data_IF_581541089603
#
_entry.id   IF_581541089603
#
_cell.length_a   1.000
_cell.length_b   1.000
_cell.length_c   1.000
_cell.angle_alpha   90.00
_cell.angle_beta   90.00
_cell.angle_gamma   90.00
#
_symmetry.space_group_name_H-M   'P 1'
#
loop_
_entity.id
_entity.type
_entity.pdbx_description
1 polymer ?
#
# COMPACT_ATOMS: atom_id res chain seq x y z
N UNK A 1 -35.45 -68.06 5.62
CA UNK A 1 -34.67 -67.28 4.49
C UNK A 1 -34.14 -65.98 5.21
N UNK A 2 -33.44 -65.64 4.85
CA UNK A 2 -32.77 -64.36 5.26
C UNK A 2 -32.13 -63.41 4.45
N UNK A 3 -33.02 -62.17 4.34
CA UNK A 3 -32.64 -61.49 4.03
C UNK A 3 -31.37 -60.12 4.30
N UNK A 4 -30.16 -60.52 4.63
CA UNK A 4 -29.13 -59.72 4.73
C UNK A 4 -29.60 -58.31 3.71
N UNK A 5 -29.85 -56.94 4.54
CA UNK A 5 -30.04 -55.72 4.19
C UNK A 5 -28.14 -55.29 3.93
N UNK A 6 -27.96 -55.02 2.87
CA UNK A 6 -26.63 -54.83 2.55
C UNK A 6 -26.87 -53.02 2.65
N UNK A 7 -26.08 -52.71 3.30
CA UNK A 7 -25.93 -51.10 3.73
C UNK A 7 -24.71 -50.24 3.06
N UNK A 8 -24.58 -49.41 1.64
CA UNK A 8 -23.62 -49.15 1.24
C UNK A 8 -23.87 -47.68 1.68
N UNK A 9 -22.86 -47.41 2.54
CA UNK A 9 -22.28 -45.97 2.91
C UNK A 9 -21.66 -45.23 1.86
N UNK A 10 -22.49 -44.63 1.03
CA UNK A 10 -22.15 -43.59 0.13
C UNK A 10 -20.98 -42.27 0.89
N UNK A 11 -19.51 -41.99 1.16
CA UNK A 11 -19.30 -41.27 1.35
C UNK A 11 -19.28 -40.24 0.48
N UNK A 12 -20.11 -39.16 0.20
CA UNK A 12 -19.46 -38.42 -0.35
C UNK A 12 -18.32 -36.82 -0.04
N UNK A 13 -17.49 -37.42 -0.32
CA UNK A 13 -16.20 -36.50 -0.50
C UNK A 13 -16.40 -34.51 -0.37
N UNK A 14 -16.91 -34.58 0.36
CA UNK A 14 -16.97 -32.49 0.19
C UNK A 14 -15.14 -31.78 -0.46
N UNK A 15 -15.31 -31.60 -1.72
CA UNK A 15 -14.18 -31.29 -2.20
C UNK A 15 -13.92 -29.56 -1.94
N UNK A 16 -13.57 -29.08 -1.00
CA UNK A 16 -13.30 -27.75 -0.89
C UNK A 16 -12.67 -26.49 -1.42
N UNK A 17 -13.55 -26.41 -2.47
CA UNK A 17 -12.22 -25.77 -3.44
C UNK A 17 -12.24 -24.45 -2.50
N UNK A 18 -11.02 -24.08 -2.07
CA UNK A 18 -10.33 -22.83 -1.56
C UNK A 18 -10.16 -21.52 -2.82
N UNK A 19 -11.31 -21.10 -3.27
CA UNK A 19 -11.33 -19.90 -4.14
C UNK A 19 -10.09 -18.94 -3.67
N UNK A 20 -9.15 -19.33 -4.08
CA UNK A 20 -7.85 -18.10 -3.21
C UNK A 20 -8.84 -17.11 -4.01
N UNK A 21 -9.17 -16.19 -3.18
CA UNK A 21 -9.44 -14.88 -3.12
C UNK A 21 -8.30 -14.14 -3.68
N UNK A 22 -8.67 -13.16 -4.76
CA UNK A 22 -8.22 -12.27 -5.88
C UNK A 22 -7.33 -11.44 -4.87
N UNK A 23 -5.84 -10.51 -4.79
CA UNK A 23 -5.67 -10.05 -4.74
C UNK A 23 -6.28 -8.59 -4.39
N UNK A 24 -6.67 -7.64 -3.22
CA UNK A 24 -7.52 -6.54 -3.09
C UNK A 24 -6.97 -5.66 -4.10
N UNK A 25 -7.56 -4.85 -4.76
CA UNK A 25 -7.40 -3.56 -5.28
C UNK A 25 -8.09 -2.53 -4.46
N UNK A 26 -7.02 -1.32 -4.99
CA UNK A 26 -7.58 -0.36 -4.35
C UNK A 26 -7.74 1.01 -5.20
N UNK A 27 -8.46 1.86 -5.49
CA UNK A 27 -8.80 3.01 -6.35
C UNK A 27 -8.33 4.03 -5.66
N UNK A 28 -7.16 4.64 -6.29
CA UNK A 28 -6.71 6.25 -5.33
C UNK A 28 -6.91 7.60 -6.40
N UNK A 29 -8.33 7.95 -6.34
CA UNK A 29 -8.43 9.48 -7.21
C UNK A 29 -7.70 10.51 -6.22
N UNK A 30 -7.20 11.15 -7.36
CA UNK A 30 -6.04 11.99 -6.61
C UNK A 30 -6.82 13.27 -7.65
N UNK A 31 -6.47 14.54 -7.52
CA UNK A 31 -6.47 16.08 -8.19
C UNK A 31 -5.89 15.93 -9.71
N UNK A 32 -4.49 14.85 -9.80
CA UNK A 32 -4.10 14.92 -10.69
C UNK A 32 -4.85 13.63 -11.81
N UNK A 33 -5.55 13.25 -11.49
CA UNK A 33 -5.92 11.50 -11.91
C UNK A 33 -6.50 10.28 -11.28
N UNK A 34 -6.73 9.20 -11.67
CA UNK A 34 -6.81 8.02 -10.93
C UNK A 34 -5.41 7.17 -11.02
N UNK A 35 -4.97 6.45 -9.85
CA UNK A 35 -4.43 5.33 -9.62
C UNK A 35 -4.98 3.72 -9.31
N UNK A 36 -4.95 3.04 -9.74
CA UNK A 36 -5.18 1.57 -9.34
C UNK A 36 -3.42 0.66 -8.39
N UNK A 37 -3.89 0.81 -7.39
CA UNK A 37 -3.31 -0.26 -6.46
C UNK A 37 -3.70 -1.90 -6.44
N UNK A 38 -2.91 -2.85 -6.65
CA UNK A 38 -3.25 -4.57 -6.09
C UNK A 38 -2.19 -4.31 -4.99
N UNK A 39 -2.53 -5.22 -3.89
CA UNK A 39 -2.17 -5.52 -2.87
C UNK A 39 -1.86 -6.73 -2.59
N UNK A 40 -0.47 -7.41 -2.02
CA UNK A 40 0.20 -8.70 -1.81
C UNK A 40 -0.70 -8.85 -0.22
N UNK A 41 -1.58 -9.58 0.45
CA UNK A 41 -1.70 -9.90 1.42
C UNK A 41 -0.99 -10.95 2.01
N UNK A 42 -0.77 -11.98 0.93
CA UNK A 42 0.27 -12.81 1.01
C UNK A 42 1.83 -12.94 1.15
N UNK A 43 2.18 -11.66 1.09
CA UNK A 43 3.28 -10.86 1.34
C UNK A 43 3.84 -10.17 2.17
N UNK A 44 2.97 -9.33 2.36
CA UNK A 44 2.67 -8.20 3.38
C UNK A 44 1.17 -8.63 4.43
N UNK A 45 0.68 -9.46 5.00
CA UNK A 45 -0.16 -9.60 5.56
C UNK A 45 -1.07 -8.35 6.75
N UNK A 46 0.12 -7.79 7.34
CA UNK A 46 -0.07 -6.91 8.50
C UNK A 46 -0.50 -5.56 7.74
N UNK A 47 0.67 -5.48 6.86
CA UNK A 47 0.93 -4.30 6.43
C UNK A 47 -0.22 -3.65 5.34
N UNK A 48 -1.29 -4.77 4.89
CA UNK A 48 -2.08 -4.66 3.78
C UNK A 48 -3.72 -4.47 4.65
N UNK A 49 -3.49 -5.20 5.46
CA UNK A 49 -4.69 -5.34 6.37
C UNK A 49 -4.51 -3.78 7.27
N UNK A 50 -3.66 -3.33 7.67
CA UNK A 50 -3.63 -1.60 8.16
C UNK A 50 -3.77 -0.58 6.90
N UNK A 51 -3.42 -0.93 5.90
CA UNK A 51 -3.47 0.60 4.64
C UNK A 51 -5.32 -0.01 4.54
N UNK A 52 -5.47 -0.94 4.32
CA UNK A 52 -7.39 -1.37 3.89
C UNK A 52 -8.22 -0.58 5.21
N UNK A 53 -7.72 -1.10 6.12
CA UNK A 53 -8.66 -0.57 7.42
C UNK A 53 -8.42 1.31 7.03
N UNK A 54 -6.97 1.74 6.47
CA UNK A 54 -7.20 3.24 6.62
C UNK A 54 -8.00 3.81 5.76
N UNK A 55 -7.99 3.05 4.34
CA UNK A 55 -8.84 3.15 3.51
C UNK A 55 -10.71 2.88 3.66
N UNK A 56 -10.88 2.16 4.27
CA UNK A 56 -12.59 1.81 4.62
C UNK A 56 -12.42 2.86 5.82
N UNK A 57 -11.55 3.21 7.16
CA UNK A 57 -12.34 4.72 7.31
C UNK A 57 -12.25 6.18 6.82
N UNK A 58 -12.26 5.81 5.63
CA UNK A 58 -11.81 7.14 4.90
C UNK A 58 -11.34 8.28 5.01
N UNK A 59 -10.03 7.49 6.40
CA UNK A 59 -9.04 8.28 6.64
C UNK A 59 -7.79 9.38 5.22
N UNK A 60 -7.45 8.45 4.68
CA UNK A 60 -6.88 9.43 3.07
C UNK A 60 -7.47 10.22 2.09
N UNK A 61 -8.69 10.48 2.66
CA UNK A 61 -9.56 11.28 2.02
C UNK A 61 -9.30 12.72 2.40
N UNK A 62 -8.86 13.75 1.40
CA UNK A 62 -8.54 14.81 1.84
C UNK A 62 -7.04 15.27 2.11
N UNK A 63 -6.23 14.08 2.28
CA UNK A 63 -4.74 13.81 2.30
C UNK A 63 -4.43 14.33 0.92
N UNK A 64 -2.94 14.97 1.12
CA UNK A 64 -1.97 15.32 0.54
C UNK A 64 -0.83 14.61 0.05
N UNK A 65 -0.46 14.43 -1.41
CA UNK A 65 1.35 14.05 -1.25
C UNK A 65 1.99 14.78 -1.10
N UNK A 66 2.76 15.13 0.11
CA UNK A 66 2.99 16.59 0.83
C UNK A 66 4.69 15.86 0.77
N UNK A 67 5.02 15.00 0.10
CA UNK A 67 6.59 14.52 -0.25
C UNK A 67 6.83 14.05 -1.31
N UNK A 68 7.31 14.86 -2.32
CA UNK A 68 7.81 14.25 -3.86
C UNK A 68 9.11 14.80 -4.14
N UNK A 69 9.58 13.87 -4.76
CA UNK A 69 10.73 13.95 -5.01
C UNK A 69 11.10 12.90 -6.65
N UNK A 70 11.43 13.97 -7.85
CA UNK A 70 11.73 13.45 -8.96
C UNK A 70 12.40 12.33 -8.90
N UNK A 71 12.47 11.05 -9.42
CA UNK A 71 13.80 10.21 -9.66
C UNK A 71 13.60 9.45 -8.75
N UNK A 72 12.70 9.77 -7.45
CA UNK A 72 12.92 8.82 -5.98
C UNK A 72 11.49 7.93 -5.73
N UNK A 73 10.59 9.03 -5.40
CA UNK A 73 9.19 8.62 -5.11
C UNK A 73 8.22 9.82 -4.77
N UNK A 74 6.98 9.58 -4.37
CA UNK A 74 5.90 10.21 -4.10
C UNK A 74 5.38 9.92 -2.51
N UNK A 75 5.57 10.65 -1.64
CA UNK A 75 5.07 10.00 -0.58
C UNK A 75 3.80 11.08 0.07
N UNK A 76 2.69 9.96 0.62
CA UNK A 76 1.30 10.54 1.16
C UNK A 76 0.81 10.17 2.26
N UNK A 77 -0.52 10.45 2.65
CA UNK A 77 -1.39 9.99 3.35
C UNK A 77 -1.40 10.31 4.82
N UNK A 78 -0.48 11.27 5.43
CA UNK A 78 -0.37 11.59 6.72
C UNK A 78 -1.05 13.48 7.09
N UNK A 79 -0.74 14.09 5.88
CA UNK A 79 -1.35 15.60 6.11
C UNK A 79 -2.34 16.02 5.31
N UNK A 80 -3.08 16.55 5.77
CA UNK A 80 -4.60 17.14 5.40
C UNK A 80 -3.93 18.27 4.45
N UNK A 81 -4.89 18.92 3.74
CA UNK A 81 -4.19 20.32 2.86
C UNK A 81 -3.68 21.34 3.50
N UNK A 82 -3.84 21.77 4.70
CA UNK A 82 -3.56 22.47 5.84
C UNK A 82 -2.05 22.01 6.51
N UNK A 83 -1.82 21.32 6.01
CA UNK A 83 -0.36 20.16 6.33
C UNK A 83 -0.86 19.76 7.78
N UNK A 84 -1.48 19.99 8.36
CA UNK A 84 -2.46 19.22 10.38
C UNK A 84 -2.20 17.88 9.58
N UNK A 85 -1.86 17.44 10.59
CA UNK A 85 -1.36 15.78 10.56
C UNK A 85 -2.08 14.91 11.01
N UNK A 86 -2.83 13.84 10.44
CA UNK A 86 -4.26 13.25 10.45
C UNK A 86 -3.81 12.63 11.87
N UNK A 87 -4.64 11.66 12.94
CA UNK A 87 -4.48 10.94 13.88
C UNK A 87 -4.22 9.84 13.30
N UNK A 88 -3.99 8.73 14.02
CA UNK A 88 -3.24 7.41 13.20
C UNK A 88 -3.47 6.48 14.27
N UNK A 89 -4.02 4.94 13.99
CA UNK A 89 -3.80 4.20 14.64
C UNK A 89 -2.28 3.70 15.34
N UNK A 90 -2.24 2.53 16.70
CA UNK A 90 -1.17 2.22 16.12
C UNK A 90 0.16 1.62 15.21
N UNK A 91 0.99 2.10 15.44
CA UNK A 91 2.13 1.27 14.31
C UNK A 91 2.22 -0.08 14.43
N UNK A 92 2.67 -0.51 13.46
CA UNK A 92 2.79 -1.72 12.58
C UNK A 92 4.28 -2.48 13.10
N UNK A 93 4.21 -3.93 13.46
CA UNK A 93 5.19 -4.44 12.84
C UNK A 93 5.80 -4.08 11.24
N UNK A 94 7.25 -4.24 11.11
CA UNK A 94 7.69 -4.35 9.67
C UNK A 94 7.84 -5.24 9.08
N UNK A 95 7.08 -5.42 8.20
CA UNK A 95 7.52 -6.58 6.82
C UNK A 95 8.34 -6.83 5.54
N UNK A 96 9.50 -5.92 5.92
CA UNK A 96 10.12 -5.60 4.87
C UNK A 96 10.77 -6.65 4.37
N UNK A 97 11.41 -7.62 5.30
CA UNK A 97 12.19 -9.22 5.08
C UNK A 97 11.20 -9.68 4.80
N UNK A 98 9.82 -9.75 5.34
CA UNK A 98 9.09 -11.10 4.43
C UNK A 98 8.20 -10.78 2.92
N UNK A 99 8.36 -9.29 2.82
CA UNK A 99 8.26 -9.02 1.20
C UNK A 99 9.25 -9.45 0.37
N UNK A 100 10.51 -8.85 0.90
CA UNK A 100 11.88 -9.65 0.21
C UNK A 100 11.70 -10.67 0.09
N UNK A 101 11.86 -11.58 0.76
CA UNK A 101 11.67 -13.24 0.69
C UNK A 101 10.28 -13.53 0.10
N UNK A 102 9.08 -12.83 -0.13
CA UNK A 102 8.74 -12.86 -1.15
C UNK A 102 8.76 -12.54 -2.83
N UNK A 103 9.37 -11.68 -2.74
CA UNK A 103 9.71 -11.21 -4.06
C UNK A 103 9.35 -9.81 -4.12
N UNK A 104 8.89 -8.85 -3.44
CA UNK A 104 8.51 -7.83 -3.24
C UNK A 104 9.91 -6.93 -3.32
N UNK A 105 10.26 -5.70 -4.16
CA UNK A 105 11.48 -5.14 -4.10
C UNK A 105 10.75 -3.43 -3.99
N UNK A 106 11.46 -2.84 -3.80
CA UNK A 106 11.20 -1.09 -3.97
C UNK A 106 11.84 -0.81 -5.73
N UNK A 107 10.41 -1.19 -6.40
CA UNK A 107 11.27 -1.27 -7.45
C UNK A 107 9.83 -0.24 -8.74
N UNK A 108 10.01 0.15 -9.50
CA UNK A 108 9.22 1.74 -9.78
C UNK A 108 7.92 0.70 -10.08
N UNK A 109 6.75 1.88 -9.15
CA UNK A 109 5.75 1.20 -9.69
C UNK A 109 4.91 0.57 -8.51
N UNK A 110 6.24 0.22 -7.56
CA UNK A 110 5.52 -0.43 -5.94
C UNK A 110 5.29 0.75 -5.04
N UNK A 111 4.04 0.46 -4.34
CA UNK A 111 3.65 0.93 -2.94
C UNK A 111 4.47 0.52 -1.75
N UNK A 112 5.02 1.31 -1.05
CA UNK A 112 5.63 0.78 0.63
C UNK A 112 5.37 1.92 1.93
N UNK A 113 5.52 1.17 2.59
CA UNK A 113 4.70 2.25 4.20
C UNK A 113 6.18 3.03 4.34
N UNK A 114 5.82 4.15 4.77
CA UNK A 114 6.55 5.16 5.50
C UNK A 114 6.87 4.78 7.06
N UNK A 115 7.90 5.18 7.05
CA UNK A 115 8.23 4.82 9.00
C UNK A 115 9.38 6.14 9.11
N UNK A 116 9.33 6.12 10.69
CA UNK A 116 10.52 6.67 11.31
C UNK A 116 12.06 5.86 11.07
N UNK A 117 12.81 6.11 11.96
CA UNK A 117 14.22 5.48 11.97
C UNK A 117 13.75 4.33 12.98
N UNK A 118 12.67 4.76 14.11
CA UNK A 118 12.02 3.21 13.99
C UNK A 118 11.50 1.83 13.48
N UNK A 119 11.97 1.31 12.80
CA UNK A 119 11.31 0.14 12.18
C UNK A 119 10.23 -0.39 12.10
N UNK A 120 9.14 -0.82 13.31
CA UNK A 120 8.57 -0.49 13.72
C UNK A 120 7.35 0.81 14.05
N UNK A 121 7.70 1.67 13.68
CA UNK A 121 6.87 3.35 13.12
C UNK A 121 6.16 3.28 12.58
N UNK A 122 5.57 2.36 11.04
CA UNK A 122 5.12 2.57 10.38
C UNK A 122 3.37 2.71 10.83
N UNK A 123 2.70 3.63 10.36
CA UNK A 123 1.37 3.60 10.60
C UNK A 123 0.43 4.05 9.15
N UNK A 124 0.13 4.87 8.85
CA UNK A 124 -0.94 5.60 7.81
C UNK A 124 0.27 5.78 6.39
N UNK A 125 0.99 6.46 6.78
CA UNK A 125 1.99 6.84 5.65
C UNK A 125 2.67 6.27 4.72
N UNK A 126 2.34 6.25 3.18
CA UNK A 126 3.06 5.35 2.35
C UNK A 126 3.45 6.14 1.28
N UNK A 127 4.89 5.67 0.50
CA UNK A 127 5.05 5.84 -1.13
C UNK A 127 4.53 5.26 -1.93
N UNK A 128 4.77 5.75 -3.43
CA UNK A 128 5.11 4.63 -4.43
C UNK A 128 6.57 5.22 -4.79
N UNK A 129 6.96 4.48 -5.26
CA UNK A 129 8.45 4.18 -6.03
C UNK A 129 8.17 4.50 -7.42
N UNK A 130 9.32 5.77 -7.65
CA UNK A 130 8.98 6.64 -9.31
C UNK A 130 10.27 6.18 -9.49
N UNK A 131 11.88 5.26 -9.01
CA UNK A 131 12.75 4.79 -9.60
C UNK A 131 12.76 3.19 -8.95
N UNK A 132 13.76 2.65 -9.46
CA UNK A 132 14.37 1.43 -8.88
C UNK A 132 15.06 1.83 -7.46
N UNK A 133 14.73 1.64 -6.66
CA UNK A 133 15.34 2.02 -5.29
C UNK A 133 15.50 0.60 -4.33
N UNK A 134 16.54 0.25 -4.87
CA UNK A 134 17.02 -1.21 -4.36
C UNK A 134 17.27 -1.41 -2.69
N UNK A 135 17.88 0.35 -2.54
CA UNK A 135 18.80 0.76 -1.22
C UNK A 135 17.61 0.28 -0.35
N UNK A 136 16.38 0.71 -0.34
CA UNK A 136 15.35 0.81 0.66
C UNK A 136 14.81 -0.52 1.20
N UNK A 137 15.11 -1.95 0.15
CA UNK A 137 15.31 -3.21 0.55
C UNK A 137 15.74 -3.80 2.07
N UNK A 138 14.98 -4.63 2.36
CA UNK A 138 15.69 -5.37 3.50
C UNK A 138 17.03 -6.23 3.53
N UNK A 139 17.92 -5.67 4.40
CA UNK A 139 19.07 -6.25 3.68
C UNK A 139 19.97 -5.48 3.15
N UNK A 140 19.72 -4.55 2.13
CA UNK A 140 20.71 -3.81 1.49
C UNK A 140 21.57 -3.17 2.35
N UNK A 141 23.20 -3.11 2.27
CA UNK A 141 23.74 -2.43 2.89
C UNK A 141 24.28 -0.88 2.80
N UNK A 142 23.46 -0.30 1.75
CA UNK A 142 22.97 1.32 1.44
C UNK A 142 22.05 1.50 2.10
N UNK A 143 21.23 1.18 2.59
CA UNK A 143 19.96 1.49 3.18
C UNK A 143 20.70 1.17 4.61
N UNK A 144 19.75 1.97 5.87
CA UNK A 144 19.61 1.14 6.99
C UNK A 144 19.51 -0.14 7.87
N UNK A 145 19.44 -1.09 6.51
CA UNK A 145 19.08 -2.75 6.73
C UNK A 145 18.10 -3.29 6.87
N UNK A 146 17.01 -2.40 7.91
CA UNK A 146 15.41 -3.07 8.25
C UNK A 146 14.29 -2.75 6.82
N UNK A 147 15.12 -2.06 6.09
CA UNK A 147 14.08 -1.80 4.86
C UNK A 147 13.03 -1.10 4.95
N UNK A 148 12.24 -1.11 4.03
CA UNK A 148 10.86 -0.62 3.93
C UNK A 148 10.02 -2.03 2.92
N UNK A 149 8.41 -1.32 4.17
CA UNK A 149 7.72 -3.13 3.28
C UNK A 149 7.17 -2.90 2.29
N UNK A 150 7.21 -3.03 1.20
CA UNK A 150 6.81 -3.08 0.23
C UNK A 150 5.17 -4.11 0.42
N UNK A 151 4.24 -3.55 -0.13
CA UNK A 151 3.04 -4.37 -0.08
C UNK A 151 2.38 -4.39 -1.67
N UNK A 152 2.35 -4.40 -2.26
CA UNK A 152 1.60 -3.54 -3.38
C UNK A 152 2.03 -3.05 -5.08
N UNK A 153 1.53 -2.85 -5.88
CA UNK A 153 1.89 -2.20 -7.07
C UNK A 153 0.92 -1.02 -8.02
N UNK A 154 1.26 -0.36 -8.53
CA UNK A 154 0.40 0.26 -9.60
C UNK A 154 0.18 -0.59 -10.48
N UNK A 155 -1.42 -1.08 -10.84
CA UNK A 155 -1.87 -1.81 -12.19
C UNK A 155 -2.27 -0.68 -12.97
N UNK A 156 -2.53 -0.06 -12.95
CA UNK A 156 -3.36 1.58 -13.36
C UNK A 156 -2.79 2.86 -13.36
N UNK A 157 -2.60 3.97 -14.31
CA UNK A 157 -2.71 5.16 -13.23
C UNK A 157 -1.15 5.33 -13.48
N UNK A 158 -0.05 4.67 -14.23
CA UNK A 158 1.46 4.76 -13.77
C UNK A 158 1.66 6.18 -14.59
N UNK A 159 1.05 6.88 -15.22
CA UNK A 159 0.97 8.33 -15.87
C UNK A 159 1.09 9.31 -15.05
N UNK A 160 -0.29 9.01 -14.23
CA UNK A 160 -1.07 10.12 -13.14
C UNK A 160 0.30 9.75 -12.03
N UNK A 161 1.02 8.67 -11.80
CA UNK A 161 2.22 8.86 -10.66
C UNK A 161 3.44 9.45 -11.36
N UNK A 162 3.54 9.48 -12.63
CA UNK A 162 4.76 10.07 -12.84
C UNK A 162 4.54 11.44 -13.39
N UNK A 163 3.20 12.18 -13.80
CA UNK A 163 2.91 13.24 -13.34
C UNK A 163 3.11 14.24 -12.43
N UNK A 164 2.33 13.11 -10.87
CA UNK A 164 2.89 13.78 -9.81
C UNK A 164 3.95 13.94 -9.76
N UNK A 165 4.99 13.06 -10.02
CA UNK A 165 6.75 13.19 -9.63
C UNK A 165 7.52 14.05 -10.02
N UNK A 166 6.75 14.62 -11.32
CA UNK A 166 7.55 15.91 -12.11
C UNK A 166 6.88 17.46 -11.58
N UNK A 167 5.74 17.21 -10.09
CA UNK A 167 5.22 18.21 -10.25
C UNK A 167 6.24 19.47 -9.77
N UNK A 168 6.49 20.54 -9.96
CA UNK A 168 7.08 21.57 -9.36
C UNK A 168 6.75 21.32 -7.81
N UNK A 169 7.99 21.33 -7.27
CA UNK A 169 7.98 20.86 -5.50
C UNK A 169 8.87 22.82 -4.94
N UNK A 170 9.02 22.91 -3.66
CA UNK A 170 9.37 23.94 -2.87
C UNK A 170 9.01 23.15 -0.93
N UNK A 171 9.15 24.74 -0.70
CA UNK A 171 8.92 24.77 0.87
C UNK A 171 7.39 24.37 0.92
N UNK A 172 6.57 24.15 2.01
CA UNK A 172 5.16 24.10 2.36
C UNK A 172 4.86 23.62 3.55
N UNK A 173 3.72 24.27 4.07
CA UNK A 173 3.88 23.73 5.78
C UNK A 173 4.78 23.54 6.36
N UNK A 174 5.00 22.58 7.53
CA UNK A 174 6.42 22.67 8.45
C UNK A 174 7.54 21.91 7.32
N UNK A 175 7.59 21.34 6.29
CA UNK A 175 8.04 21.46 5.10
C UNK A 175 9.31 22.08 4.66
N UNK A 176 10.42 21.38 4.83
CA UNK A 176 11.49 23.10 4.23
C UNK A 176 11.83 23.00 2.64
N UNK A 177 11.62 21.74 2.21
CA UNK A 177 11.56 20.87 0.36
C UNK A 177 10.57 20.23 -0.12
N UNK A 178 10.33 19.47 -0.86
CA UNK A 178 10.10 18.66 -1.60
C UNK A 178 8.04 18.55 -1.64
N UNK A 179 7.71 19.80 -1.16
CA UNK A 179 6.26 19.78 -1.26
C UNK A 179 5.93 20.10 -2.53
N UNK A 180 4.50 19.40 -3.22
CA UNK A 180 4.13 20.11 -4.10
C UNK A 180 3.56 21.84 -4.30
N UNK A 181 4.34 22.38 -5.50
CA UNK A 181 3.66 23.85 -5.17
C UNK A 181 2.27 23.63 -5.54
N UNK A 182 1.37 22.99 -6.31
CA UNK A 182 0.53 22.95 -6.54
C UNK A 182 -0.34 21.76 -6.00
N UNK A 183 -0.77 21.43 -4.06
CA UNK A 183 -1.32 20.60 -3.97
C UNK A 183 -2.09 19.38 -4.70
N UNK A 184 -1.56 18.17 -4.26
CA UNK A 184 -2.07 17.02 -4.85
C UNK A 184 -2.33 16.26 -3.90
N UNK A 185 -4.03 16.11 -4.12
CA UNK A 185 -4.91 16.23 -2.83
C UNK A 185 -5.67 14.35 -3.42
N UNK A 186 -5.71 13.71 -2.33
CA UNK A 186 -6.44 12.29 -2.40
C UNK A 186 -7.39 12.69 -2.24
N UNK A 187 -8.41 12.56 -3.20
CA UNK A 187 -9.97 12.88 -3.01
C UNK A 187 -10.66 11.82 -2.10
N UNK A 188 -10.38 10.37 -2.94
CA UNK A 188 -10.89 9.35 -2.05
C UNK A 188 -9.92 8.05 -1.85
N UNK A 189 -10.13 7.16 -1.52
CA UNK A 189 -9.42 5.67 -1.73
C UNK A 189 -10.70 4.93 -1.58
N UNK A 190 -10.53 3.79 -2.35
CA UNK A 190 -11.90 3.30 -2.48
C UNK A 190 -11.47 1.28 -2.68
N UNK A 191 -12.03 0.64 -2.05
CA UNK A 191 -11.33 -0.98 -1.96
C UNK A 191 -12.39 -1.46 -3.40
N UNK A 192 -11.85 -1.69 -4.58
CA UNK A 192 -12.75 -2.54 -5.30
C UNK A 192 -13.80 -3.33 -5.58
N UNK A 193 -14.73 -3.59 -6.28
CA UNK A 193 -15.85 -4.18 -5.66
C UNK A 193 -16.37 -4.72 -4.16
N UNK A 194 -16.01 -3.84 -3.28
CA UNK A 194 -16.89 -3.55 -1.64
C UNK A 194 -17.76 -2.54 -2.46
N UNK A 195 -18.76 -3.77 -1.89
CA UNK A 195 -20.41 -2.70 -2.18
C UNK A 195 -20.44 -1.62 -1.12
N UNK A 196 -21.10 -0.36 -1.39
CA UNK A 196 -21.58 0.16 -0.28
C UNK A 196 -22.51 -0.20 0.77
#
# INVERSE_FOLDING_TARGET
MNFKQLFVLSAAAAVVLNALAADPQVDVRTTAGTIRLELYPAKAPKTVENFLQYVRDGHYNGTVFHRVINGFMIQGGGFATNFKQKATRAPIVNEAQAAVKGGLKNEVGTIAMARTSDPNSATAQFFINVSDNSFLNWGDPRGDGNGYAVFGKVISGQDVVTKIAKTPTGPGGPFPSDVPRQPVVIESMTVVGAQK
#
